data_IF_133725002700
#
_entry.id   IF_133725002700
#
_cell.length_a   1.000
_cell.length_b   1.000
_cell.length_c   1.000
_cell.angle_alpha   90.00
_cell.angle_beta   90.00
_cell.angle_gamma   90.00
#
_symmetry.space_group_name_H-M   'P 1'
#
loop_
_entity.id
_entity.type
_entity.pdbx_description
1 polymer ?
#
# COMPACT_ATOMS: atom_id res chain seq x y z
N UNK A 1 -9.04 -19.57 -3.32
CA UNK A 1 -8.92 -19.17 -1.67
C UNK A 1 -7.86 -18.34 -1.54
N UNK A 2 -8.39 -16.68 -1.34
CA UNK A 2 -7.43 -15.80 -1.38
C UNK A 2 -6.37 -15.71 -0.71
N UNK A 3 -4.86 -15.60 -0.26
CA UNK A 3 -4.02 -16.16 0.26
C UNK A 3 -4.52 -15.04 1.68
N UNK A 4 -4.38 -15.91 2.94
CA UNK A 4 -5.25 -15.14 4.15
C UNK A 4 -4.13 -14.05 4.32
N UNK A 5 -2.07 -14.24 4.46
CA UNK A 5 -1.28 -13.32 4.86
C UNK A 5 -1.56 -11.88 3.84
N UNK A 6 -1.90 -12.03 2.63
CA UNK A 6 -2.17 -10.76 2.01
C UNK A 6 -3.27 -9.86 2.22
N UNK A 7 -4.66 -10.69 3.05
CA UNK A 7 -5.67 -10.00 3.40
C UNK A 7 -4.93 -9.69 5.04
N UNK A 8 -4.47 -9.88 5.74
CA UNK A 8 -3.89 -9.79 6.72
C UNK A 8 -2.98 -8.48 6.69
N UNK A 9 -2.10 -8.72 5.52
CA UNK A 9 -1.10 -7.12 5.69
C UNK A 9 -1.89 -6.12 4.83
N UNK A 10 -3.01 -6.32 4.05
CA UNK A 10 -3.52 -5.45 3.55
C UNK A 10 -4.15 -4.77 4.65
N UNK A 11 -4.57 -5.18 5.78
CA UNK A 11 -5.18 -4.27 7.01
C UNK A 11 -4.01 -3.89 7.55
N UNK A 12 -3.07 -4.47 7.95
CA UNK A 12 -1.75 -4.09 8.35
C UNK A 12 -1.17 -2.51 8.14
N UNK A 13 -1.02 -2.40 6.57
CA UNK A 13 -0.86 -1.35 5.77
C UNK A 13 -2.03 -0.28 5.69
N UNK A 14 -3.42 -0.84 5.77
CA UNK A 14 -4.41 0.63 5.75
C UNK A 14 -4.45 0.99 7.37
N UNK A 15 -4.07 0.14 8.70
CA UNK A 15 -3.92 0.74 9.84
C UNK A 15 -2.84 1.54 10.32
N UNK A 16 -1.70 1.31 9.69
CA UNK A 16 -0.46 2.05 9.41
C UNK A 16 -0.71 3.51 8.61
N UNK A 17 -0.94 3.07 7.67
CA UNK A 17 -1.87 4.81 6.48
C UNK A 17 -2.67 5.57 7.45
N UNK A 18 -3.47 5.02 8.59
CA UNK A 18 -4.47 6.16 9.22
C UNK A 18 -3.72 6.44 10.63
N UNK A 19 -2.70 5.80 11.24
CA UNK A 19 -2.23 6.49 12.20
C UNK A 19 -0.93 7.41 11.24
N UNK A 20 -1.00 7.58 10.56
CA UNK A 20 0.19 8.60 9.36
C UNK A 20 1.59 8.25 9.81
N UNK A 21 1.97 6.46 9.69
CA UNK A 21 2.93 5.70 9.52
C UNK A 21 3.07 5.46 8.70
N UNK A 22 3.29 6.25 7.69
CA UNK A 22 3.37 5.80 6.05
C UNK A 22 4.52 5.11 5.40
N UNK A 23 5.74 5.28 6.44
CA UNK A 23 6.95 4.61 6.14
C UNK A 23 6.95 2.99 6.14
N UNK A 24 6.38 2.50 7.57
CA UNK A 24 5.44 1.45 8.09
C UNK A 24 5.35 0.75 7.27
N UNK A 25 3.96 1.37 6.25
CA UNK A 25 2.97 1.06 5.31
C UNK A 25 3.76 0.72 4.17
N UNK A 26 4.66 1.43 3.43
CA UNK A 26 5.49 1.30 2.46
C UNK A 26 6.72 -0.27 2.97
N UNK A 27 6.79 -0.43 4.28
CA UNK A 27 7.78 -1.12 4.42
C UNK A 27 7.19 -2.92 4.57
N UNK A 28 6.12 -2.55 4.84
CA UNK A 28 5.26 -3.90 4.94
C UNK A 28 4.67 -4.38 3.45
N UNK A 29 4.26 -3.55 2.39
CA UNK A 29 3.99 -3.08 1.15
C UNK A 29 5.36 -3.72 0.60
N UNK A 30 6.45 -3.60 0.54
CA UNK A 30 7.56 -3.73 0.04
C UNK A 30 8.00 -5.47 0.08
N UNK A 31 7.81 -5.80 1.14
CA UNK A 31 8.24 -7.50 1.62
C UNK A 31 6.47 -8.36 1.14
N UNK A 32 5.37 -7.65 0.44
CA UNK A 32 4.48 -8.68 -0.02
C UNK A 32 5.27 -9.24 -1.31
N UNK A 33 5.43 -10.75 -0.99
CA UNK A 33 5.28 -11.39 -2.26
C UNK A 33 4.46 -11.18 -3.22
N UNK A 34 3.15 -11.32 -3.19
CA UNK A 34 2.31 -11.00 -4.37
C UNK A 34 1.37 -10.01 -3.30
N UNK A 35 1.59 -8.73 -4.47
CA UNK A 35 0.77 -7.03 -4.73
C UNK A 35 -0.27 -7.63 -5.08
N UNK A 36 -1.36 -6.86 -4.79
CA UNK A 36 -2.68 -7.16 -5.34
C UNK A 36 -3.06 -5.88 -5.88
N UNK A 37 -4.55 -5.16 -6.74
CA UNK A 37 -4.92 -4.02 -6.74
C UNK A 37 -5.44 -3.13 -5.52
N UNK A 38 -5.50 -3.99 -4.17
CA UNK A 38 -6.09 -3.71 -3.21
C UNK A 38 -4.94 -2.66 -2.38
N UNK A 39 -3.67 -3.74 -2.54
CA UNK A 39 -2.71 -3.18 -1.53
C UNK A 39 -2.09 -2.41 -2.71
N UNK A 40 -2.06 -1.95 -3.41
CA UNK A 40 -1.47 -1.06 -4.34
C UNK A 40 -2.68 0.71 -4.17
N UNK A 41 -3.81 0.20 -3.90
CA UNK A 41 -4.69 0.87 -3.92
C UNK A 41 -4.59 1.61 -2.71
N UNK A 42 -4.15 1.20 -1.34
CA UNK A 42 -4.00 1.74 -0.14
C UNK A 42 -2.48 1.77 -0.09
N UNK A 43 -1.90 2.05 -0.29
CA UNK A 43 -0.22 2.48 -0.67
C UNK A 43 -0.47 4.06 -1.54
N UNK A 44 -0.80 4.06 -2.38
CA UNK A 44 -1.89 4.68 -3.39
C UNK A 44 -2.97 5.80 -2.48
N UNK A 45 -3.53 5.65 -1.74
CA UNK A 45 -4.21 6.29 -0.53
C UNK A 45 -3.54 7.07 0.22
N UNK A 46 -2.46 5.85 0.91
CA UNK A 46 -1.58 6.68 2.02
C UNK A 46 -0.66 7.70 1.30
N UNK A 47 -0.29 7.51 -0.06
CA UNK A 47 1.02 8.84 -0.33
C UNK A 47 -0.56 10.02 -0.88
N UNK A 48 -1.36 9.92 -1.05
CA UNK A 48 -1.97 11.26 -1.57
C UNK A 48 -2.38 11.50 -0.20
N UNK A 49 -2.84 11.13 1.05
CA UNK A 49 -3.38 11.36 2.22
C UNK A 49 -2.06 12.17 3.54
N UNK A 50 -0.65 11.83 3.15
CA UNK A 50 0.42 12.48 3.24
C UNK A 50 1.37 13.11 2.77
N UNK A 51 0.50 13.90 1.29
CA UNK A 51 0.98 15.04 0.67
C UNK A 51 1.80 14.54 -0.45
N UNK A 52 2.25 13.21 -0.57
CA UNK A 52 3.44 12.77 -1.46
C UNK A 52 2.52 12.73 -2.94
N UNK A 53 2.14 13.27 -3.63
CA UNK A 53 1.07 12.94 -4.61
C UNK A 53 2.29 12.45 -5.89
N UNK A 54 3.51 12.75 -5.90
CA UNK A 54 4.48 12.25 -7.10
C UNK A 54 4.95 10.73 -6.40
N UNK A 55 4.68 10.31 -5.30
CA UNK A 55 5.06 8.82 -4.84
C UNK A 55 3.80 7.80 -5.19
N UNK A 56 2.96 8.74 -5.02
CA UNK A 56 1.35 8.10 -5.25
C UNK A 56 1.31 7.92 -6.87
N UNK A 57 1.17 8.96 -8.16
CA UNK A 57 1.72 8.67 -9.18
C UNK A 57 2.87 7.61 -10.02
N UNK A 58 3.89 7.46 -9.20
CA UNK A 58 4.86 6.62 -9.82
C UNK A 58 4.08 5.23 -9.26
N UNK A 59 3.91 5.25 -8.16
CA UNK A 59 3.23 3.89 -7.44
C UNK A 59 1.98 3.23 -8.76
N UNK A 60 0.80 4.41 -9.02
CA UNK A 60 -0.37 4.18 -9.69
C UNK A 60 0.05 4.02 -11.31
N UNK A 61 1.32 4.32 -12.05
CA UNK A 61 1.85 3.98 -13.66
C UNK A 61 2.50 2.46 -13.00
N UNK A 62 3.26 2.09 -11.91
CA UNK A 62 4.06 0.98 -11.71
C UNK A 62 2.89 -0.37 -11.82
N UNK A 63 1.24 -0.07 -10.93
CA UNK A 63 0.79 -0.99 -10.85
C UNK A 63 -0.15 -1.35 -12.37
N UNK A 64 -0.13 0.04 -13.77
CA UNK A 64 -1.01 -0.55 -14.81
C UNK A 64 0.10 -0.75 -15.95
N UNK A 65 1.28 -1.09 -15.36
CA UNK A 65 2.33 -1.98 -16.48
C UNK A 65 2.50 -3.06 -16.01
#
# INVERSE_FOLDING_TARGET
>A
MGNPGLKASNSLIGGLIFMGRIVDAEFIFGRLVEKNPVSYNLMIKGYAMSGQAEESEKLFNRMME
#
